data_IF_083159025773
#
_entry.id   IF_083159025773
#
_cell.length_a   1.000
_cell.length_b   1.000
_cell.length_c   1.000
_cell.angle_alpha   90.00
_cell.angle_beta   90.00
_cell.angle_gamma   90.00
#
_symmetry.space_group_name_H-M   'P 1'
#
loop_
_entity.id
_entity.type
_entity.pdbx_description
1 polymer ?
#
# COMPACT_ATOMS: atom_id res chain seq x y z
N UNK A 1 -0.29 35.17 -12.20
CA UNK A 1 0.09 33.93 -12.92
C UNK A 1 -0.39 32.54 -12.41
N UNK A 2 -1.37 32.69 -11.77
CA UNK A 2 -1.68 31.32 -11.65
C UNK A 2 -2.77 30.56 -12.39
N UNK A 3 -3.61 31.35 -12.93
CA UNK A 3 -4.74 30.84 -13.57
C UNK A 3 -4.66 30.34 -15.42
N UNK A 4 -3.70 30.52 -15.35
CA UNK A 4 -3.40 30.06 -16.84
C UNK A 4 -3.01 28.11 -16.55
N UNK A 5 -2.70 27.60 -15.53
CA UNK A 5 -2.40 26.57 -14.92
C UNK A 5 -3.82 25.60 -14.27
N UNK A 6 -4.50 26.10 -14.21
CA UNK A 6 -5.75 25.78 -13.34
C UNK A 6 -7.20 25.41 -15.09
N UNK A 7 -6.66 26.63 -16.03
CA UNK A 7 -7.32 26.22 -17.40
C UNK A 7 -7.08 24.65 -17.95
N UNK A 8 -5.64 24.68 -17.96
CA UNK A 8 -5.25 23.64 -18.52
C UNK A 8 -5.31 22.52 -18.39
N UNK A 9 -5.36 22.02 -17.00
CA UNK A 9 -5.71 20.96 -16.02
C UNK A 9 -7.44 20.44 -16.21
N UNK A 10 -7.73 21.72 -15.98
CA UNK A 10 -9.51 21.31 -16.22
C UNK A 10 -9.54 21.11 -18.07
N UNK A 11 -9.14 21.65 -18.84
CA UNK A 11 -9.12 21.29 -20.04
C UNK A 11 -9.06 19.93 -20.24
N UNK A 12 -7.97 19.11 -19.64
CA UNK A 12 -7.68 17.76 -20.12
C UNK A 12 -8.83 16.81 -19.41
N UNK A 13 -9.30 17.27 -18.03
CA UNK A 13 -10.43 16.79 -17.44
C UNK A 13 -11.57 16.67 -17.96
N UNK A 14 -11.94 17.68 -18.81
CA UNK A 14 -13.09 17.48 -19.82
C UNK A 14 -12.97 16.75 -21.01
N UNK A 15 -11.68 16.58 -21.70
CA UNK A 15 -11.22 16.07 -22.89
C UNK A 15 -11.57 14.64 -22.58
N UNK A 16 -11.52 13.87 -21.28
CA UNK A 16 -12.06 12.78 -21.43
C UNK A 16 -13.82 12.30 -20.99
N UNK A 17 -14.50 13.40 -21.04
CA UNK A 17 -15.92 13.68 -21.17
C UNK A 17 -16.04 14.12 -22.67
N UNK A 18 -15.54 13.31 -23.37
CA UNK A 18 -16.07 13.00 -24.96
C UNK A 18 -17.47 12.24 -24.63
N UNK A 19 -18.39 12.84 -24.88
CA UNK A 19 -19.48 12.28 -24.50
C UNK A 19 -20.02 11.41 -25.90
N UNK A 20 -19.64 9.48 -25.30
CA UNK A 20 -19.61 8.97 -26.53
C UNK A 20 -20.79 8.99 -27.15
N UNK A 21 -20.84 8.51 -28.20
CA UNK A 21 -22.23 8.46 -29.32
C UNK A 21 -23.55 7.18 -28.78
N UNK A 22 -22.75 6.52 -27.88
CA UNK A 22 -23.38 5.12 -27.43
C UNK A 22 -23.11 5.34 -25.78
N UNK A 23 -23.90 5.50 -24.66
CA UNK A 23 -23.29 5.15 -23.25
C UNK A 23 -23.31 3.80 -23.21
N UNK A 24 -22.79 2.98 -22.46
CA UNK A 24 -22.46 1.51 -22.36
C UNK A 24 -23.36 1.04 -21.71
N UNK A 25 -23.96 1.66 -20.55
CA UNK A 25 -25.58 1.13 -20.16
C UNK A 25 -26.73 1.07 -21.16
N UNK A 26 -26.28 2.16 -22.63
CA UNK A 26 -27.33 1.41 -23.24
C UNK A 26 -27.03 0.61 -24.46
N UNK A 27 -26.61 -0.14 -24.11
CA UNK A 27 -25.37 -1.36 -24.77
C UNK A 27 -25.66 -3.19 -23.46
N UNK A 28 -25.94 -3.60 -24.20
CA UNK A 28 -26.11 -5.33 -23.84
C UNK A 28 -25.31 -6.17 -24.81
N UNK A 29 -24.22 -6.58 -23.83
CA UNK A 29 -23.56 -7.85 -24.85
C UNK A 29 -24.12 -9.41 -24.02
N UNK A 30 -24.80 -9.98 -25.25
CA UNK A 30 -24.98 -11.58 -24.93
C UNK A 30 -24.25 -12.73 -24.92
N UNK A 31 -23.45 -13.11 -24.30
CA UNK A 31 -22.33 -13.96 -24.90
C UNK A 31 -23.48 -15.01 -25.73
N UNK A 32 -22.83 -15.92 -26.51
CA UNK A 32 -23.25 -17.55 -27.23
C UNK A 32 -23.60 -18.55 -26.22
N UNK A 33 -24.28 -19.22 -26.40
CA UNK A 33 -24.83 -20.41 -25.46
C UNK A 33 -24.12 -21.61 -25.66
N UNK A 34 -23.63 -21.98 -24.70
CA UNK A 34 -22.09 -22.98 -24.85
C UNK A 34 -22.64 -24.55 -26.10
N UNK A 35 -24.25 -24.71 -26.38
CA UNK A 35 -24.46 -25.70 -26.62
C UNK A 35 -24.81 -25.27 -28.34
N UNK A 36 -24.75 -24.46 -28.53
CA UNK A 36 -25.39 -24.01 -29.89
C UNK A 36 -23.99 -25.07 -30.84
N UNK A 37 -24.10 -25.16 -32.50
CA UNK A 37 -23.36 -25.57 -33.29
C UNK A 37 -22.95 -24.50 -34.24
N UNK A 38 -23.24 -22.73 -34.22
CA UNK A 38 -22.32 -22.06 -34.32
C UNK A 38 -22.83 -21.00 -33.38
N UNK A 39 -21.86 -20.87 -32.05
CA UNK A 39 -21.99 -19.75 -31.64
C UNK A 39 -21.98 -18.37 -31.87
N UNK A 40 -22.68 -17.20 -31.82
CA UNK A 40 -22.26 -15.65 -32.12
C UNK A 40 -23.18 -15.14 -30.54
N UNK A 41 -21.83 -14.02 -30.50
CA UNK A 41 -22.51 -12.87 -29.40
C UNK A 41 -23.35 -12.09 -30.31
N UNK A 42 -24.35 -11.49 -29.60
CA UNK A 42 -25.51 -10.72 -29.77
C UNK A 42 -25.21 -9.41 -28.54
N UNK A 43 -24.92 -8.38 -29.96
CA UNK A 43 -24.58 -6.74 -28.75
C UNK A 43 -26.20 -6.43 -29.39
N UNK A 44 -27.08 -5.78 -27.91
CA UNK A 44 -27.66 -4.92 -28.43
C UNK A 44 -28.04 -3.79 -28.06
N UNK A 45 -28.36 -2.97 -28.71
CA UNK A 45 -28.29 -1.69 -28.98
C UNK A 45 -29.66 -0.28 -28.31
N UNK A 46 -29.59 0.05 -27.64
CA UNK A 46 -31.16 0.67 -27.14
C UNK A 46 -31.64 1.69 -28.36
N UNK A 47 -32.85 1.83 -28.65
CA UNK A 47 -33.26 2.42 -29.56
C UNK A 47 -32.79 4.27 -29.61
N UNK A 48 -32.51 4.41 -28.14
CA UNK A 48 -32.05 5.69 -27.78
C UNK A 48 -30.68 5.94 -28.28
N UNK A 49 -29.81 4.82 -27.79
CA UNK A 49 -28.43 4.63 -28.39
C UNK A 49 -28.40 4.54 -30.33
N UNK A 50 -29.23 4.00 -31.18
CA UNK A 50 -29.54 3.81 -32.37
C UNK A 50 -29.98 5.23 -32.87
N UNK A 51 -30.47 5.95 -32.20
CA UNK A 51 -31.24 7.52 -32.70
C UNK A 51 -30.15 8.67 -32.49
N UNK A 52 -29.21 8.33 -31.27
CA UNK A 52 -28.00 9.08 -31.63
C UNK A 52 -27.37 9.10 -32.72
N UNK A 53 -27.02 7.47 -33.19
CA UNK A 53 -26.02 7.31 -33.95
C UNK A 53 -26.84 7.59 -35.59
N UNK A 54 -27.78 8.14 -35.55
CA UNK A 54 -28.93 8.18 -36.86
C UNK A 54 -27.94 9.43 -37.73
N UNK A 55 -26.98 10.14 -37.40
CA UNK A 55 -26.26 11.20 -37.66
C UNK A 55 -24.99 10.18 -38.61
N UNK A 56 -24.53 9.80 -38.63
CA UNK A 56 -23.30 8.75 -39.05
C UNK A 56 -23.70 7.37 -39.19
N UNK A 57 -24.33 7.09 -39.33
CA UNK A 57 -24.52 5.22 -39.59
C UNK A 57 -24.06 4.83 -40.88
N UNK A 58 -23.83 5.92 -41.80
CA UNK A 58 -23.60 5.79 -43.03
C UNK A 58 -22.01 5.37 -43.49
N UNK A 59 -20.89 5.62 -41.79
CA UNK A 59 -19.66 5.63 -41.73
C UNK A 59 -19.54 4.72 -40.90
N UNK A 60 -19.06 3.12 -41.82
CA UNK A 60 -19.00 2.27 -40.81
C UNK A 60 -17.67 2.17 -39.92
N UNK A 61 -16.69 3.02 -40.38
CA UNK A 61 -15.35 3.40 -38.98
C UNK A 61 -16.10 3.73 -37.85
N UNK A 62 -16.66 4.68 -38.01
CA UNK A 62 -17.20 6.10 -37.25
C UNK A 62 -18.32 4.69 -36.16
N UNK A 63 -19.11 4.48 -36.91
CA UNK A 63 -19.47 3.63 -35.88
C UNK A 63 -18.98 2.10 -35.41
N UNK A 64 -18.47 1.64 -35.76
CA UNK A 64 -17.34 0.87 -35.29
C UNK A 64 -16.76 1.12 -33.93
N UNK A 65 -15.62 2.62 -34.24
CA UNK A 65 -15.24 3.37 -33.04
C UNK A 65 -16.19 3.41 -32.26
N UNK A 66 -16.99 3.94 -32.37
CA UNK A 66 -18.19 4.34 -31.16
C UNK A 66 -18.77 2.82 -30.17
N UNK A 67 -19.07 1.94 -30.90
CA UNK A 67 -19.55 0.44 -30.58
C UNK A 67 -18.46 0.41 -30.06
N UNK A 68 -17.01 0.28 -30.13
CA UNK A 68 -15.88 -0.07 -29.44
C UNK A 68 -15.85 0.39 -28.53
N UNK A 69 -15.71 1.92 -28.22
CA UNK A 69 -15.51 3.00 -27.28
C UNK A 69 -16.62 2.55 -26.17
N UNK A 70 -17.97 1.81 -26.90
CA UNK A 70 -19.01 1.60 -25.82
C UNK A 70 -18.89 0.29 -25.08
N UNK A 71 -18.15 -0.71 -25.53
CA UNK A 71 -18.19 -1.78 -25.01
C UNK A 71 -16.60 -2.42 -24.60
N UNK A 72 -16.05 -1.63 -24.41
CA UNK A 72 -14.56 -1.41 -24.04
C UNK A 72 -14.49 -1.37 -22.28
N UNK A 73 -15.34 -0.35 -22.03
CA UNK A 73 -15.44 -0.41 -20.54
C UNK A 73 -16.16 -1.82 -19.85
N UNK A 74 -17.27 -2.35 -20.41
CA UNK A 74 -17.94 -3.89 -20.67
C UNK A 74 -17.04 -4.86 -20.37
N UNK A 75 -15.91 -4.70 -20.43
CA UNK A 75 -14.68 -6.03 -21.04
C UNK A 75 -14.50 -6.37 -22.11
N UNK A 76 -15.38 -6.05 -23.43
CA UNK A 76 -15.07 -6.70 -24.06
C UNK A 76 -14.28 -6.08 -25.56
N UNK A 77 -13.32 -6.30 -26.25
CA UNK A 77 -12.80 -5.92 -27.32
C UNK A 77 -13.22 -6.72 -28.54
N UNK A 78 -13.89 -5.94 -29.74
CA UNK A 78 -13.41 -6.51 -31.52
C UNK A 78 -12.26 -6.33 -31.55
N UNK A 79 -12.10 -7.31 -32.93
CA UNK A 79 -11.04 -7.46 -33.69
C UNK A 79 -11.36 -5.93 -34.59
N UNK A 80 -10.13 -5.48 -34.96
CA UNK A 80 -9.83 -4.03 -35.91
C UNK A 80 -9.97 -4.84 -37.46
N UNK A 81 -9.85 -5.78 -37.52
CA UNK A 81 -9.95 -6.35 -38.75
C UNK A 81 -11.58 -6.85 -38.96
N UNK A 82 -12.51 -6.68 -37.97
CA UNK A 82 -14.08 -6.73 -38.60
C UNK A 82 -14.43 -5.54 -38.43
N UNK A 83 -13.65 -4.61 -38.81
CA UNK A 83 -14.18 -3.13 -38.47
C UNK A 83 -15.44 -2.45 -39.52
N UNK A 84 -15.19 -3.08 -40.82
CA UNK A 84 -15.63 -2.68 -42.20
C UNK A 84 -17.50 -3.40 -42.14
N UNK A 85 -17.07 -5.10 -41.54
CA UNK A 85 -18.59 -5.83 -41.41
C UNK A 85 -19.16 -5.47 -40.38
N UNK A 86 -18.73 -4.80 -39.29
CA UNK A 86 -19.45 -4.74 -37.82
C UNK A 86 -19.79 -3.26 -38.11
N UNK A 87 -19.25 -2.73 -38.15
CA UNK A 87 -19.39 -1.28 -38.92
C UNK A 87 -20.61 -0.96 -40.01
N UNK A 88 -20.62 -1.75 -40.97
CA UNK A 88 -21.28 -2.01 -42.13
C UNK A 88 -23.09 -2.49 -41.37
N UNK A 89 -22.90 -3.92 -40.67
CA UNK A 89 -24.10 -4.30 -40.02
C UNK A 89 -24.78 -3.22 -39.21
N UNK A 90 -23.91 -2.93 -38.33
CA UNK A 90 -24.58 -1.64 -37.12
C UNK A 90 -25.06 -0.52 -37.95
N UNK A 91 -24.32 -0.35 -39.00
CA UNK A 91 -25.00 0.95 -40.13
C UNK A 91 -26.38 0.68 -40.86
N UNK A 92 -25.99 -0.61 -41.20
CA UNK A 92 -27.79 -0.71 -41.52
C UNK A 92 -28.79 -1.23 -40.55
N UNK A 93 -28.55 -1.73 -39.36
CA UNK A 93 -29.58 -1.85 -38.56
C UNK A 93 -30.38 -0.46 -38.07
N UNK A 94 -29.34 0.31 -37.68
CA UNK A 94 -29.48 1.98 -37.59
C UNK A 94 -30.17 2.45 -38.56
N UNK A 95 -29.81 2.31 -39.77
CA UNK A 95 -30.53 2.73 -40.95
C UNK A 95 -32.37 2.32 -40.68
N UNK A 96 -32.02 1.10 -40.57
CA UNK A 96 -33.78 0.42 -40.70
C UNK A 96 -34.38 1.16 -39.35
N UNK A 97 -33.75 1.03 -38.32
CA UNK A 97 -34.38 1.75 -37.60
C UNK A 97 -35.00 3.07 -37.45
N UNK A 98 -33.91 4.19 -38.19
CA UNK A 98 -34.34 5.34 -38.54
C UNK A 98 -35.58 5.11 -39.66
N UNK A 99 -35.31 4.63 -40.65
CA UNK A 99 -36.81 4.26 -41.10
C UNK A 99 -38.21 3.76 -40.80
N UNK A 100 -38.06 3.43 -39.59
CA UNK A 100 -39.30 2.99 -38.85
C UNK A 100 -39.59 4.01 -38.10
N UNK A 101 -38.75 5.10 -37.83
CA UNK A 101 -38.77 6.22 -36.85
C UNK A 101 -39.63 7.69 -37.73
N UNK A 102 -39.08 7.64 -39.06
CA UNK A 102 -39.47 8.21 -39.88
C UNK A 102 -41.04 8.65 -39.87
N UNK A 103 -41.93 7.91 -40.24
CA UNK A 103 -43.26 8.25 -40.19
C UNK A 103 -43.78 8.81 -38.92
N UNK A 104 -43.25 8.65 -37.84
CA UNK A 104 -43.95 8.96 -36.22
C UNK A 104 -44.21 10.39 -36.18
N UNK A 105 -44.95 11.10 -35.95
CA UNK A 105 -44.53 12.95 -35.92
C UNK A 105 -44.41 12.95 -34.29
N UNK A 106 -45.33 12.44 -33.69
CA UNK A 106 -45.57 12.59 -32.67
C UNK A 106 -44.32 12.31 -31.21
N UNK A 107 -44.36 13.30 -30.60
CA UNK A 107 -42.64 13.28 -29.97
C UNK A 107 -42.86 12.15 -28.68
N UNK A 108 -43.98 12.05 -28.22
CA UNK A 108 -44.49 11.12 -26.82
C UNK A 108 -44.24 9.80 -27.61
N UNK A 109 -45.08 9.29 -29.08
CA UNK A 109 -44.48 8.21 -29.58
C UNK A 109 -42.99 7.84 -29.89
N UNK A 110 -42.55 9.06 -30.15
CA UNK A 110 -41.32 8.69 -30.70
C UNK A 110 -40.41 8.64 -29.47
N UNK A 111 -40.34 8.55 -28.61
CA UNK A 111 -39.96 8.40 -27.10
C UNK A 111 -40.32 7.35 -26.71
N UNK A 112 -41.58 6.70 -26.58
CA UNK A 112 -42.09 5.60 -26.51
C UNK A 112 -41.27 4.04 -27.19
N UNK A 113 -41.23 5.05 -28.81
CA UNK A 113 -40.53 3.47 -29.49
C UNK A 113 -38.98 3.63 -29.14
N UNK A 114 -38.55 4.22 -29.25
CA UNK A 114 -37.01 4.44 -28.67
C UNK A 114 -36.60 4.06 -27.23
N UNK A 115 -36.97 4.09 -26.28
CA UNK A 115 -37.19 3.06 -25.02
C UNK A 115 -37.83 1.83 -25.12
N UNK A 116 -38.42 0.90 -25.56
CA UNK A 116 -38.71 -0.06 -26.10
C UNK A 116 -38.42 -1.01 -27.16
N UNK A 117 -37.41 -0.25 -28.01
CA UNK A 117 -37.01 -1.04 -29.08
C UNK A 117 -35.27 -1.03 -28.47
N UNK A 118 -34.76 -2.51 -29.18
CA UNK A 118 -33.53 -2.75 -29.00
C UNK A 118 -33.33 -3.51 -30.31
N UNK A 119 -31.87 -2.75 -30.84
CA UNK A 119 -31.46 -3.02 -32.22
C UNK A 119 -30.16 -4.16 -31.80
N UNK A 120 -30.83 -5.06 -32.60
CA UNK A 120 -29.66 -6.58 -32.28
C UNK A 120 -28.85 -6.70 -33.50
N UNK A 121 -27.73 -6.83 -33.13
CA UNK A 121 -26.79 -7.18 -34.24
C UNK A 121 -25.71 -8.11 -33.45
N UNK A 122 -25.58 -9.33 -34.25
CA UNK A 122 -24.88 -10.48 -34.58
C UNK A 122 -22.94 -10.80 -34.55
N UNK A 123 -22.74 -10.78 -33.67
CA UNK A 123 -20.77 -10.75 -33.93
C UNK A 123 -20.44 -12.30 -33.63
N UNK A 124 -19.49 -12.63 -34.62
CA UNK A 124 -18.88 -13.72 -34.55
C UNK A 124 -17.90 -13.76 -33.61
N UNK A 125 -17.70 -15.05 -32.82
CA UNK A 125 -16.77 -15.46 -31.86
C UNK A 125 -15.09 -14.87 -32.59
N UNK A 126 -14.65 -15.24 -34.13
CA UNK A 126 -13.93 -14.59 -34.39
C UNK A 126 -13.43 -13.28 -34.53
N UNK A 127 -14.43 -12.54 -34.42
CA UNK A 127 -14.33 -11.17 -34.35
C UNK A 127 -14.44 -10.74 -32.61
N UNK A 128 -14.25 -10.93 -32.26
CA UNK A 128 -13.99 -10.64 -30.29
C UNK A 128 -12.60 -11.08 -30.67
N UNK A 129 -11.83 -10.27 -29.90
CA UNK A 129 -10.06 -9.91 -29.36
C UNK A 129 -9.93 -10.15 -28.36
N UNK A 130 -11.29 -9.49 -26.89
CA UNK A 130 -11.22 -9.81 -26.25
C UNK A 130 -12.40 -10.01 -25.12
N UNK A 131 -12.68 -11.06 -24.36
CA UNK A 131 -13.16 -11.16 -23.45
C UNK A 131 -13.60 -10.41 -21.71
N UNK A 132 -14.59 -10.55 -21.02
CA UNK A 132 -14.16 -10.11 -19.96
C UNK A 132 -13.76 -10.88 -19.02
N UNK A 133 -13.74 -12.31 -19.15
CA UNK A 133 -12.80 -13.18 -18.66
C UNK A 133 -11.38 -13.06 -18.93
N UNK A 134 -10.80 -12.69 -20.43
CA UNK A 134 -9.91 -12.23 -20.50
C UNK A 134 -9.17 -11.24 -20.09
N UNK A 135 -9.80 -10.40 -19.71
CA UNK A 135 -9.76 -9.28 -18.62
C UNK A 135 -9.73 -9.26 -17.74
N UNK A 136 -9.71 -10.32 -17.10
CA UNK A 136 -10.13 -10.58 -15.49
C UNK A 136 -8.45 -11.55 -15.33
N UNK A 137 -8.56 -12.54 -16.06
CA UNK A 137 -7.44 -13.00 -16.26
C UNK A 137 -5.74 -12.24 -16.24
N UNK A 138 -6.24 -11.54 -17.01
CA UNK A 138 -4.92 -10.42 -17.01
C UNK A 138 -4.59 -9.65 -16.30
N UNK A 139 -5.63 -9.12 -15.30
CA UNK A 139 -5.83 -8.26 -14.10
C UNK A 139 -5.15 -8.98 -12.73
N UNK A 140 -5.67 -10.32 -12.82
CA UNK A 140 -5.49 -10.91 -11.58
C UNK A 140 -4.06 -11.43 -12.16
N UNK A 141 -3.23 -11.46 -13.34
CA UNK A 141 -2.14 -12.26 -13.21
C UNK A 141 -0.85 -10.31 -13.17
N UNK A 142 -1.49 -9.39 -13.31
CA UNK A 142 -0.46 -8.75 -13.14
C UNK A 142 -0.53 -7.87 -11.51
N UNK A 143 -2.08 -7.78 -10.79
CA UNK A 143 -2.21 -7.86 -9.15
C UNK A 143 -0.91 -8.56 -8.72
N UNK A 144 -1.05 -10.17 -8.73
CA UNK A 144 -0.33 -11.13 -8.55
C UNK A 144 1.65 -10.66 -8.20
N UNK A 145 1.49 -9.78 -9.59
CA UNK A 145 3.06 -9.75 -10.20
C UNK A 145 3.18 -8.48 -9.21
N UNK A 146 2.32 -7.56 -8.98
CA UNK A 146 2.37 -6.33 -7.76
C UNK A 146 2.37 -6.53 -6.50
N UNK A 147 1.47 -7.52 -6.29
CA UNK A 147 1.82 -7.79 -4.89
C UNK A 147 3.22 -8.61 -4.43
N UNK A 148 4.06 -9.87 -5.49
CA UNK A 148 5.03 -9.86 -5.11
C UNK A 148 6.12 -9.02 -5.08
N UNK A 149 5.98 -8.13 -5.93
CA UNK A 149 7.25 -6.88 -5.98
C UNK A 149 6.75 -6.09 -4.69
N UNK A 150 5.37 -5.65 -3.94
CA UNK A 150 5.88 -5.37 -3.12
C UNK A 150 6.04 -5.64 -1.79
N UNK A 151 5.88 -7.26 -1.83
CA UNK A 151 6.73 -8.45 -0.70
C UNK A 151 7.93 -8.11 -0.52
N UNK A 152 8.32 -7.97 -1.84
CA UNK A 152 10.05 -8.33 -1.88
C UNK A 152 10.97 -6.92 -1.37
N UNK A 153 9.59 -5.83 -2.01
CA UNK A 153 10.72 -4.25 -1.60
C UNK A 153 10.02 -4.13 0.08
N UNK A 154 9.13 -4.90 0.34
CA UNK A 154 8.63 -4.69 1.62
C UNK A 154 10.21 -5.19 2.67
N UNK A 155 10.13 -6.63 2.41
CA UNK A 155 11.37 -7.22 2.58
C UNK A 155 12.57 -6.80 3.18
N UNK A 156 13.20 -6.11 1.65
CA UNK A 156 14.39 -6.08 1.25
C UNK A 156 14.61 -4.54 2.19
N UNK A 157 13.54 -3.10 2.39
CA UNK A 157 13.04 -2.52 3.49
C UNK A 157 13.60 -3.11 4.59
N UNK A 158 12.50 -3.97 5.00
CA UNK A 158 12.75 -4.50 7.00
C UNK A 158 14.11 -4.92 6.98
N UNK A 159 15.03 -6.09 5.82
CA UNK A 159 16.07 -6.33 6.32
C UNK A 159 17.29 -5.11 6.42
N UNK A 160 17.13 -3.90 5.43
CA UNK A 160 17.82 -2.91 5.75
C UNK A 160 17.39 -1.93 6.68
N UNK A 161 16.50 -1.57 6.97
CA UNK A 161 16.14 -1.02 8.51
C UNK A 161 16.62 -1.93 9.68
N UNK A 162 16.64 -2.99 9.63
CA UNK A 162 16.96 -4.18 10.69
C UNK A 162 18.20 -3.81 10.70
N UNK A 163 19.30 -4.15 9.64
CA UNK A 163 21.08 -3.91 10.05
C UNK A 163 21.06 -2.07 10.08
N UNK A 164 20.29 -1.44 9.72
CA UNK A 164 20.99 0.00 10.16
C UNK A 164 20.46 0.16 11.77
N UNK A 165 19.64 -0.51 12.08
CA UNK A 165 19.26 -0.58 13.79
C UNK A 165 20.43 -1.59 14.83
N UNK A 166 20.74 -2.71 14.22
CA UNK A 166 21.65 -3.14 14.61
C UNK A 166 22.98 -2.46 14.76
N UNK A 167 23.71 -1.75 14.14
CA UNK A 167 25.03 -0.98 14.00
C UNK A 167 24.80 0.55 14.07
N UNK A 168 23.80 1.68 14.29
CA UNK A 168 23.65 2.55 14.91
C UNK A 168 22.87 2.51 16.43
N UNK A 169 22.79 1.50 16.99
CA UNK A 169 22.81 1.26 19.03
C UNK A 169 24.33 1.40 19.28
N UNK A 170 24.46 2.25 20.38
CA UNK A 170 25.84 1.81 21.50
C UNK A 170 24.88 0.67 21.93
N UNK A 171 25.95 -0.31 22.41
CA UNK A 171 25.06 -1.65 23.05
C UNK A 171 24.64 -0.66 24.42
N UNK A 172 23.53 -1.59 24.77
CA UNK A 172 22.98 -0.69 26.06
C UNK A 172 23.58 -0.33 27.31
N UNK A 173 24.44 -1.59 27.94
CA UNK A 173 25.74 -1.49 29.01
C UNK A 173 26.76 -0.51 28.87
N UNK A 174 26.89 0.36 27.48
CA UNK A 174 28.05 1.13 27.46
C UNK A 174 27.02 2.55 27.76
N UNK A 175 25.50 2.48 27.44
CA UNK A 175 25.32 4.02 27.92
C UNK A 175 24.77 4.08 29.53
N UNK A 176 24.82 2.83 30.10
CA UNK A 176 24.83 2.95 32.06
C UNK A 176 26.21 2.84 32.49
N UNK A 177 27.40 2.00 31.46
CA UNK A 177 29.14 2.62 32.14
C UNK A 177 28.91 3.99 31.79
N UNK A 178 28.63 4.79 30.68
CA UNK A 178 28.97 6.57 30.87
C UNK A 178 27.92 6.77 31.69
N UNK A 179 27.09 6.55 31.87
CA UNK A 179 25.81 7.17 32.78
C UNK A 179 26.45 7.49 34.45
N UNK A 180 26.64 5.74 34.89
CA UNK A 180 27.35 5.70 35.98
C UNK A 180 28.84 6.27 35.87
N UNK A 181 29.32 6.67 35.05
CA UNK A 181 30.74 7.56 35.33
C UNK A 181 30.52 9.01 35.25
N UNK A 182 29.61 9.53 34.66
CA UNK A 182 29.05 10.87 34.99
C UNK A 182 28.77 11.06 36.37
N UNK A 183 27.90 10.12 37.36
CA UNK A 183 27.26 10.47 38.50
C UNK A 183 28.72 10.19 39.23
N UNK A 184 29.36 9.37 39.53
CA UNK A 184 30.92 9.11 40.17
C UNK A 184 31.90 10.26 39.80
N UNK A 185 32.05 10.75 38.65
CA UNK A 185 32.67 12.41 38.23
C UNK A 185 31.99 13.25 39.03
N UNK A 186 30.82 13.57 39.31
CA UNK A 186 29.66 14.86 39.95
C UNK A 186 30.20 14.36 41.48
N UNK A 187 30.21 12.65 42.27
CA UNK A 187 30.26 12.95 43.36
C UNK A 187 31.75 13.09 43.85
N UNK A 188 32.46 12.90 43.09
CA UNK A 188 34.09 13.22 43.33
C UNK A 188 34.31 14.79 43.08
N UNK A 189 33.85 15.28 42.02
CA UNK A 189 33.71 17.22 42.31
C UNK A 189 33.46 17.66 43.76
N UNK A 190 31.84 17.23 44.02
CA UNK A 190 31.33 17.59 45.43
C UNK A 190 32.08 17.30 47.23
N UNK A 191 32.48 16.09 46.63
CA UNK A 191 33.54 15.83 47.74
C UNK A 191 34.73 15.96 47.96
N UNK A 192 35.24 16.82 46.54
CA UNK A 192 36.80 17.35 46.54
C UNK A 192 35.92 19.25 47.00
N UNK A 193 35.31 19.65 46.46
CA UNK A 193 34.96 20.53 46.75
C UNK A 193 34.44 20.81 48.13
N UNK A 194 33.65 20.31 49.28
CA UNK A 194 33.37 20.23 50.48
C UNK A 194 34.85 19.69 51.20
N UNK A 195 35.44 19.13 51.10
CA UNK A 195 37.13 19.04 51.77
C UNK A 195 37.70 20.38 51.32
N UNK A 196 38.14 20.75 50.42
CA UNK A 196 38.89 21.72 49.87
C UNK A 196 37.77 23.31 50.99
N UNK A 197 36.71 23.09 50.71
CA UNK A 197 35.81 23.88 51.89
C UNK A 197 36.17 24.30 53.52
N UNK A 198 35.97 22.61 54.04
CA UNK A 198 36.99 22.72 55.46
C UNK A 198 37.95 22.83 55.86
N UNK A 199 39.03 22.38 54.88
CA UNK A 199 40.13 23.07 54.95
C UNK A 199 40.63 24.46 54.84
N UNK A 200 39.27 25.35 53.93
CA UNK A 200 39.82 27.04 54.03
C UNK A 200 39.44 27.14 55.07
N UNK A 201 38.87 26.75 55.89
CA UNK A 201 38.00 27.59 57.61
C UNK A 201 38.57 26.52 58.28
N UNK A 202 39.18 25.57 58.39
CA UNK A 202 39.97 24.59 59.43
C UNK A 202 38.38 23.86 59.73
N UNK A 203 37.62 23.89 59.25
CA UNK A 203 36.21 22.84 59.86
C UNK A 203 36.25 21.55 59.07
N UNK A 204 37.22 20.60 59.51
CA UNK A 204 37.53 19.23 58.94
C UNK A 204 36.23 18.41 59.29
N UNK A 205 35.57 17.59 58.32
CA UNK A 205 34.12 16.81 58.40
C UNK A 205 34.98 15.56 59.53
N UNK A 206 34.27 15.23 59.86
CA UNK A 206 34.34 13.79 60.69
C UNK A 206 33.99 12.72 59.75
N UNK A 207 32.72 12.73 59.13
CA UNK A 207 31.88 12.17 57.89
C UNK A 207 31.10 12.51 56.70
N UNK A 208 30.95 11.99 55.94
CA UNK A 208 30.39 11.87 54.64
C UNK A 208 29.06 11.17 54.75
N UNK A 209 27.89 11.58 54.59
CA UNK A 209 26.81 11.01 54.35
C UNK A 209 26.32 11.09 53.24
N UNK A 210 26.18 9.79 52.69
CA UNK A 210 25.69 9.86 50.59
C UNK A 210 24.76 9.65 50.77
N UNK A 211 23.16 10.30 50.58
CA UNK A 211 22.10 9.15 50.46
C UNK A 211 21.88 9.00 48.40
N UNK A 212 21.42 7.74 48.57
CA UNK A 212 21.27 7.32 46.67
C UNK A 212 19.61 7.66 46.28
N UNK A 213 19.08 7.33 45.42
CA UNK A 213 17.49 8.01 44.68
C UNK A 213 16.65 6.49 45.16
N UNK A 214 17.22 5.56 46.05
CA UNK A 214 16.21 4.65 46.59
C UNK A 214 16.17 5.05 47.78
N UNK A 215 16.94 5.80 48.71
CA UNK A 215 16.50 6.41 50.26
C UNK A 215 17.79 5.68 50.83
N UNK A 216 18.66 4.66 50.26
CA UNK A 216 19.55 4.14 51.31
C UNK A 216 20.84 5.32 51.53
N UNK A 217 21.16 5.52 52.95
CA UNK A 217 22.25 6.24 53.27
C UNK A 217 23.70 5.35 53.13
N UNK A 218 24.78 6.13 52.66
CA UNK A 218 26.00 5.49 53.14
C UNK A 218 27.15 6.44 53.67
N UNK A 219 27.47 6.19 54.58
CA UNK A 219 27.88 6.69 55.65
C UNK A 219 29.68 6.45 55.63
N UNK A 220 30.66 7.69 55.12
CA UNK A 220 32.10 7.09 54.98
C UNK A 220 32.71 7.94 55.80
N UNK A 221 33.42 7.56 57.03
CA UNK A 221 34.26 8.08 58.08
C UNK A 221 35.26 8.58 57.50
N UNK A 222 35.83 9.70 58.24
CA UNK A 222 37.53 10.19 57.28
C UNK A 222 38.12 9.49 58.66
N UNK A 223 37.59 9.65 59.79
CA UNK A 223 38.25 9.53 60.90
C UNK A 223 39.23 8.04 60.38
N UNK A 224 38.68 6.76 59.85
CA UNK A 224 39.40 5.45 59.87
C UNK A 224 40.58 5.18 58.82
N UNK A 225 40.58 6.55 58.08
CA UNK A 225 41.74 6.39 57.28
C UNK A 225 42.75 6.18 58.25
N UNK A 226 43.83 5.34 58.13
CA UNK A 226 44.95 5.20 58.59
C UNK A 226 46.20 5.96 58.15
N UNK A 227 46.57 6.77 58.74
CA UNK A 227 47.44 7.77 58.06
C UNK A 227 48.68 7.16 57.13
N UNK A 228 48.28 6.55 56.20
CA UNK A 228 49.16 6.08 55.12
C UNK A 228 50.25 7.36 54.69
N UNK A 229 51.51 6.94 55.03
CA UNK A 229 52.98 7.20 54.56
C UNK A 229 52.66 7.05 52.90
N UNK A 230 52.98 8.09 52.10
CA UNK A 230 52.57 7.85 50.50
C UNK A 230 54.33 6.81 50.06
N UNK A 231 54.26 7.15 48.94
CA UNK A 231 53.42 6.24 48.17
C UNK A 231 54.26 4.65 47.89
N UNK A 232 53.23 4.30 47.24
CA UNK A 232 53.24 2.84 46.34
C UNK A 232 52.23 1.73 46.41
N UNK A 233 51.30 1.51 45.62
CA UNK A 233 51.05 0.50 44.68
C UNK A 233 50.01 -0.45 45.94
N UNK A 234 48.96 -0.60 45.42
CA UNK A 234 47.80 -2.16 45.28
C UNK A 234 47.18 -2.33 46.62
N UNK A 235 46.29 -2.83 46.03
CA UNK A 235 45.02 -4.03 47.02
C UNK A 235 44.60 -3.47 47.87
N UNK A 236 43.33 -2.99 48.27
CA UNK A 236 42.65 -2.98 49.52
C UNK A 236 41.09 -3.26 48.61
N UNK A 237 40.79 -4.68 48.78
CA UNK A 237 39.61 -5.69 49.06
C UNK A 237 38.77 -5.09 50.02
N UNK A 238 37.72 -5.24 49.14
CA UNK A 238 36.43 -4.57 49.79
C UNK A 238 35.26 -6.14 50.10
N UNK A 239 35.58 -6.62 50.92
CA UNK A 239 34.52 -8.18 51.34
C UNK A 239 33.39 -7.23 51.86
N UNK A 240 32.14 -7.55 51.05
CA UNK A 240 31.03 -7.84 51.70
C UNK A 240 30.62 -8.60 50.51
N UNK A 241 29.42 -9.38 51.56
CA UNK A 241 28.77 -10.81 50.93
C UNK A 241 27.77 -10.19 49.96
N UNK A 242 28.40 -11.51 49.21
CA UNK A 242 27.16 -11.51 48.12
C UNK A 242 26.39 -12.77 48.42
N UNK A 243 24.80 -12.51 48.18
CA UNK A 243 23.67 -13.52 48.15
C UNK A 243 23.55 -14.33 47.32
N UNK A 244 24.11 -15.35 47.84
CA UNK A 244 23.80 -16.64 46.75
C UNK A 244 22.73 -16.68 46.14
N UNK A 245 22.81 -16.25 44.88
CA UNK A 245 21.32 -17.18 43.73
C UNK A 245 21.59 -18.16 43.50
N UNK A 246 21.31 -19.28 43.73
CA UNK A 246 21.62 -20.98 42.95
C UNK A 246 21.25 -20.92 41.74
N UNK A 247 22.25 -20.89 40.62
CA UNK A 247 21.82 -21.07 39.48
C UNK A 247 22.24 -22.99 39.12
N UNK A 248 20.39 -23.43 39.97
CA UNK A 248 20.54 -25.04 39.01
C UNK A 248 20.61 -24.94 37.39
N UNK A 249 21.90 -25.74 36.80
CA UNK A 249 22.49 -25.60 35.64
C UNK A 249 22.08 -27.74 34.99
N UNK A 250 20.85 -27.89 35.05
CA UNK A 250 20.54 -29.20 34.59
C UNK A 250 19.74 -29.33 33.17
N UNK A 251 20.75 -29.09 32.17
CA UNK A 251 20.63 -30.06 30.87
C UNK A 251 20.43 -31.35 30.95
N UNK A 252 18.90 -31.68 30.30
CA UNK A 252 19.22 -33.24 29.74
C UNK A 252 17.75 -33.72 28.91
N UNK A 253 17.98 -33.85 27.96
CA UNK A 253 17.13 -34.78 27.42
C UNK A 253 15.60 -35.08 27.41
N UNK A 254 14.83 -35.06 26.07
CA UNK A 254 13.55 -35.25 25.29
C UNK A 254 13.64 -35.47 24.27
N UNK A 255 14.23 -36.46 23.53
CA UNK A 255 13.98 -37.20 22.02
C UNK A 255 12.85 -37.28 22.12
N UNK A 256 12.24 -37.34 20.94
CA UNK A 256 11.57 -38.84 19.94
C UNK A 256 9.89 -38.88 20.63
N UNK A 257 9.14 -38.49 19.39
CA UNK A 257 7.79 -39.20 19.21
C UNK A 257 6.97 -38.76 18.06
N UNK A 258 7.31 -39.07 16.93
CA UNK A 258 6.74 -40.12 15.86
C UNK A 258 5.66 -40.69 16.23
N UNK A 259 4.48 -40.94 15.45
CA UNK A 259 3.13 -41.64 15.42
C UNK A 259 2.13 -40.85 14.47
N UNK A 260 1.91 -40.97 13.46
CA UNK A 260 1.12 -42.24 12.59
C UNK A 260 -0.46 -41.71 12.55
N UNK A 261 -0.64 -40.82 11.85
CA UNK A 261 -2.03 -41.98 10.69
C UNK A 261 -1.81 -41.29 9.46
#
# INVERSE_FOLDING_TARGET
>A
MNDQRQNDRDRELFSELIEHPIHPHLIQVVPPFLEESNPVYMIQISGEAAWKCREFYWMPRRVFDSLQASILPLGYKLNESSCDRVGRTVGENIRRFKRKMDPITSSKQRQKVRAETWVKITIKPEEIALTPSDMLAKVTKKNNALSTTVEEKTAELYNSEGKRLAHNGKHFTEVGKKQQKRQLTEIRRKAKDALWFGETYGLMPESFRLRDKTGQSHDINLREIPAADGPDKENMSISGAVPEIQNEDHSRRGDSSKGRE
#
